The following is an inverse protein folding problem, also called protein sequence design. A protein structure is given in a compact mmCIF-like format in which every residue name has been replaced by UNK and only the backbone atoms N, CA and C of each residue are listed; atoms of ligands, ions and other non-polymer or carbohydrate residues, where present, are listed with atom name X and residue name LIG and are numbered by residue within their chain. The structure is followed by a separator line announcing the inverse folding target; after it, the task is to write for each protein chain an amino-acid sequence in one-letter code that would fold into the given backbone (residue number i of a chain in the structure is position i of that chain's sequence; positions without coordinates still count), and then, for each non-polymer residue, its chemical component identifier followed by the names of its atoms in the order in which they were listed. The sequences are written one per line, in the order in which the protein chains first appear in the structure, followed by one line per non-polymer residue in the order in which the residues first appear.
data_IF_410713742451
#
_entry.id   IF_410713742451
#
_cell.length_a   1.000
_cell.length_b   1.000
_cell.length_c   1.000
_cell.angle_alpha   90.00
_cell.angle_beta   90.00
_cell.angle_gamma   90.00
#
_symmetry.space_group_name_H-M   'P 1'
#
loop_
_entity.id
_entity.type
_entity.pdbx_description
1 polymer ?
#
# COMPACT_ATOMS: atom_id res chain seq x y z
N UNK A 1 -13.96 16.82 -8.54
CA UNK A 1 -15.58 16.52 -8.53
C UNK A 1 -16.00 15.84 -9.35
N UNK A 2 -16.46 15.02 -8.79
CA UNK A 2 -17.41 13.79 -9.51
C UNK A 2 -18.58 13.96 -10.38
N UNK A 3 -19.16 13.50 -11.74
CA UNK A 3 -20.58 14.24 -11.83
C UNK A 3 -21.69 13.21 -11.77
N UNK A 4 -22.70 12.84 -11.02
CA UNK A 4 -23.39 12.03 -11.49
C UNK A 4 -23.92 11.13 -13.11
N UNK A 5 -22.99 11.27 -13.39
CA UNK A 5 -23.23 10.10 -15.07
C UNK A 5 -22.39 8.73 -14.22
N UNK A 6 -23.05 7.98 -15.12
CA UNK A 6 -22.02 6.85 -14.92
C UNK A 6 -20.93 6.44 -15.49
N UNK A 7 -20.11 5.63 -14.74
CA UNK A 7 -18.81 5.35 -14.79
C UNK A 7 -18.50 5.19 -16.20
N UNK A 8 -17.18 5.39 -17.02
CA UNK A 8 -16.62 6.26 -16.28
C UNK A 8 -16.68 7.82 -16.48
N UNK A 9 -17.43 8.30 -17.13
CA UNK A 9 -18.07 8.99 -17.23
C UNK A 9 -18.34 10.35 -16.53
N UNK A 10 -18.48 10.12 -15.40
CA UNK A 10 -18.58 11.11 -13.61
C UNK A 10 -17.17 11.90 -13.21
N UNK A 11 -16.35 11.09 -14.23
CA UNK A 11 -14.63 11.81 -14.16
C UNK A 11 -14.35 12.85 -15.06
N UNK A 12 -14.95 12.96 -15.87
CA UNK A 12 -14.77 13.39 -17.38
C UNK A 12 -14.84 15.23 -16.87
N UNK A 13 -15.66 16.03 -15.97
CA UNK A 13 -16.02 17.10 -15.73
C UNK A 13 -14.46 17.58 -14.79
N UNK A 14 -14.19 16.48 -13.96
CA UNK A 14 -12.50 16.81 -13.42
C UNK A 14 -11.64 16.76 -14.27
N UNK A 15 -11.57 15.49 -15.20
CA UNK A 15 -10.58 15.56 -16.25
C UNK A 15 -10.40 17.18 -17.25
N UNK A 16 -11.49 17.69 -17.41
CA UNK A 16 -12.08 18.20 -18.58
C UNK A 16 -11.50 20.01 -17.72
N UNK A 17 -11.41 20.02 -16.34
CA UNK A 17 -11.36 21.18 -15.87
C UNK A 17 -9.49 21.01 -15.32
N UNK A 18 -9.10 19.95 -15.43
CA UNK A 18 -7.36 19.42 -15.02
C UNK A 18 -6.51 20.23 -15.77
N UNK A 19 -5.79 21.50 -14.53
CA UNK A 19 -5.01 22.51 -15.56
C UNK A 19 -3.87 21.93 -16.19
N UNK A 20 -3.27 20.87 -15.74
CA UNK A 20 -1.96 20.34 -16.15
C UNK A 20 -1.48 19.74 -17.33
N UNK A 21 -2.65 19.48 -18.14
CA UNK A 21 -2.84 18.50 -19.48
C UNK A 21 -3.14 19.26 -20.50
N UNK A 22 -2.88 19.48 -21.69
CA UNK A 22 -3.60 20.24 -23.16
C UNK A 22 -4.90 19.39 -23.22
N UNK A 23 -5.69 19.99 -24.09
CA UNK A 23 -7.32 19.01 -24.96
C UNK A 23 -6.56 17.53 -25.51
N UNK A 24 -5.66 17.74 -26.20
CA UNK A 24 -4.82 16.61 -26.88
C UNK A 24 -4.85 15.46 -25.65
N UNK A 25 -4.00 15.80 -25.17
CA UNK A 25 -3.74 14.98 -23.95
C UNK A 25 -4.64 13.96 -22.87
N UNK A 26 -5.38 15.56 -22.57
CA UNK A 26 -7.02 14.96 -21.77
C UNK A 26 -7.62 13.57 -23.32
N UNK A 27 -8.22 13.89 -24.44
CA UNK A 27 -8.82 13.37 -25.30
C UNK A 27 -7.77 12.04 -24.95
N UNK A 28 -6.58 11.77 -25.17
CA UNK A 28 -5.55 10.88 -25.02
C UNK A 28 -5.74 10.06 -23.44
N UNK A 29 -5.70 10.54 -22.49
CA UNK A 29 -6.26 9.74 -21.36
C UNK A 29 -7.84 9.32 -20.89
N UNK A 30 -8.73 9.87 -22.01
CA UNK A 30 -9.94 9.30 -22.13
C UNK A 30 -10.16 8.19 -22.95
N UNK A 31 -9.34 7.92 -24.04
CA UNK A 31 -9.26 7.03 -24.76
C UNK A 31 -8.34 5.80 -23.90
N UNK A 32 -7.16 5.80 -23.27
CA UNK A 32 -6.54 4.72 -22.63
C UNK A 32 -7.62 4.45 -21.24
N UNK A 33 -8.38 5.15 -20.31
CA UNK A 33 -9.03 5.10 -19.75
C UNK A 33 -10.01 3.87 -19.76
N UNK A 34 -10.59 4.26 -21.47
CA UNK A 34 -11.70 3.57 -21.71
C UNK A 34 -10.99 1.62 -22.04
N UNK A 35 -9.68 1.80 -22.87
CA UNK A 35 -8.82 0.82 -22.66
C UNK A 35 -8.24 0.01 -21.39
N UNK A 36 -7.89 0.99 -20.56
CA UNK A 36 -7.85 0.25 -19.22
C UNK A 36 -9.18 -0.44 -18.86
N UNK A 37 -9.86 -0.11 -18.64
CA UNK A 37 -11.15 -0.17 -18.11
C UNK A 37 -11.80 -1.93 -18.84
N UNK A 38 -11.11 -2.26 -20.12
CA UNK A 38 -11.54 -3.60 -20.96
C UNK A 38 -10.54 -4.86 -20.18
N UNK A 39 -9.54 -4.64 -19.40
CA UNK A 39 -8.38 -5.33 -18.91
C UNK A 39 -9.06 -6.37 -18.06
N UNK A 40 -8.68 -7.54 -17.86
CA UNK A 40 -8.62 -8.42 -16.95
C UNK A 40 -7.43 -8.10 -16.12
N UNK A 41 -7.45 -7.98 -15.28
CA UNK A 41 -5.91 -7.44 -14.06
C UNK A 41 -5.36 -8.96 -13.70
N UNK A 42 -5.96 -9.96 -13.72
CA UNK A 42 -6.06 -11.33 -13.45
C UNK A 42 -5.24 -11.58 -14.74
N UNK A 43 -5.03 -11.38 -15.83
CA UNK A 43 -4.27 -11.56 -17.39
C UNK A 43 -2.74 -11.79 -17.22
N UNK A 44 -2.36 -13.20 -16.70
CA UNK A 44 -0.85 -12.99 -16.83
C UNK A 44 -0.01 -12.18 -17.48
N UNK A 45 -0.24 -12.23 -18.98
CA UNK A 45 0.97 -11.09 -19.91
C UNK A 45 0.96 -9.92 -19.42
N UNK A 46 -0.18 -9.18 -18.82
CA UNK A 46 -0.24 -8.08 -18.31
C UNK A 46 0.44 -7.47 -16.90
N UNK A 47 1.34 -9.07 -16.08
CA UNK A 47 2.46 -8.69 -15.39
C UNK A 47 3.91 -9.04 -15.83
N UNK A 48 3.92 -9.09 -17.76
CA UNK A 48 5.17 -8.79 -17.70
C UNK A 48 5.33 -7.57 -18.66
N UNK A 49 4.62 -6.94 -18.54
CA UNK A 49 5.04 -5.72 -19.16
C UNK A 49 4.79 -4.23 -17.60
N UNK A 50 5.26 -3.43 -18.12
CA UNK A 50 5.72 -1.98 -17.05
C UNK A 50 4.56 -1.20 -17.64
N UNK A 51 3.81 -0.62 -16.16
CA UNK A 51 2.53 0.79 -17.11
C UNK A 51 2.86 1.78 -18.03
N UNK A 52 3.93 2.48 -18.01
CA UNK A 52 4.73 3.09 -18.86
C UNK A 52 4.66 2.64 -20.03
N UNK A 53 5.23 1.68 -20.55
CA UNK A 53 4.97 0.91 -21.86
C UNK A 53 3.91 0.98 -22.07
N UNK A 54 3.00 0.12 -21.40
CA UNK A 54 1.52 0.09 -22.00
C UNK A 54 0.72 1.54 -22.04
N UNK A 55 0.69 2.67 -21.32
CA UNK A 55 0.40 3.81 -21.24
C UNK A 55 1.03 4.46 -22.51
N UNK A 56 2.36 4.62 -23.17
CA UNK A 56 2.68 5.32 -24.37
C UNK A 56 2.44 4.06 -25.51
N UNK A 57 1.87 2.93 -25.02
CA UNK A 57 1.38 2.66 -26.84
C UNK A 57 0.11 2.90 -26.86
N UNK A 58 -0.50 3.49 -25.59
CA UNK A 58 -2.10 4.23 -25.75
C UNK A 58 -1.86 5.68 -25.57
N UNK A 59 -1.43 6.05 -26.34
CA UNK A 59 -0.78 7.41 -27.15
C UNK A 59 -0.61 8.64 -25.69
N UNK A 60 -0.27 8.04 -24.31
CA UNK A 60 0.51 8.77 -23.50
C UNK A 60 1.50 9.95 -23.08
N UNK A 61 1.76 10.97 -23.50
CA UNK A 61 2.88 11.92 -23.39
C UNK A 61 3.41 11.39 -21.94
N UNK A 62 4.80 11.65 -21.91
CA UNK A 62 5.63 11.97 -20.43
C UNK A 62 4.87 12.67 -19.97
N UNK A 63 4.38 13.74 -19.96
CA UNK A 63 3.93 14.71 -19.20
C UNK A 63 2.56 14.42 -18.73
N UNK A 64 1.55 13.45 -19.24
CA UNK A 64 0.11 12.18 -18.86
C UNK A 64 0.65 11.33 -17.78
N UNK A 65 2.24 10.98 -17.95
CA UNK A 65 2.38 10.22 -16.74
C UNK A 65 2.68 10.88 -15.86
N UNK A 66 3.31 11.77 -15.90
CA UNK A 66 3.93 12.12 -14.65
C UNK A 66 2.73 13.47 -13.97
N UNK A 67 1.76 13.66 -14.54
CA UNK A 67 1.25 14.79 -14.30
C UNK A 67 -0.38 13.75 -13.90
N UNK A 68 -0.61 12.70 -14.10
CA UNK A 68 -1.51 12.62 -14.21
C UNK A 68 -1.76 11.04 -13.65
N UNK A 69 -1.14 9.64 -13.85
CA UNK A 69 -1.01 8.78 -13.88
C UNK A 69 0.05 8.11 -12.63
N UNK A 70 0.92 8.67 -12.61
CA UNK A 70 2.26 8.64 -11.33
C UNK A 70 1.49 9.30 -10.30
N UNK A 71 0.70 10.38 -10.67
CA UNK A 71 0.16 11.09 -9.46
C UNK A 71 -0.88 10.36 -8.75
N UNK A 72 -1.29 9.28 -9.00
CA UNK A 72 -2.21 8.49 -8.40
C UNK A 72 -1.27 6.95 -8.56
N UNK A 73 -0.79 6.67 -9.45
CA UNK A 73 -0.10 5.21 -9.64
C UNK A 73 1.41 5.24 -8.63
N UNK A 74 1.99 6.65 -8.18
CA UNK A 74 2.61 6.29 -7.30
C UNK A 74 2.61 6.11 -5.81
N UNK A 75 1.57 6.78 -5.59
CA UNK A 75 0.62 6.84 -4.31
C UNK A 75 0.21 5.69 -3.59
N UNK A 76 -0.37 4.56 -4.63
CA UNK A 76 -1.11 3.73 -4.61
C UNK A 76 -0.01 2.17 -4.54
N UNK A 77 0.77 2.11 -5.64
CA UNK A 77 1.65 1.14 -5.50
C UNK A 77 3.23 1.12 -5.16
N UNK A 78 3.32 2.53 -5.31
CA UNK A 78 4.46 2.29 -4.27
C UNK A 78 5.77 2.57 -5.58
N UNK A 79 5.53 3.08 -6.70
CA UNK A 79 6.23 2.57 -7.60
C UNK A 79 6.37 3.82 -8.66
N UNK A 80 7.01 4.19 -9.81
CA UNK A 80 6.34 4.40 -10.75
C UNK A 80 5.77 4.35 -11.93
N UNK A 81 5.56 4.79 -12.77
CA UNK A 81 5.42 4.09 -14.29
C UNK A 81 5.71 2.58 -14.78
N UNK A 82 7.15 2.63 -14.77
CA UNK A 82 8.03 2.33 -15.50
C UNK A 82 8.55 0.84 -14.33
N UNK A 83 8.38 1.31 -13.40
CA UNK A 83 8.66 0.28 -12.18
C UNK A 83 8.02 -0.43 -11.76
N UNK A 84 5.89 -0.41 -12.32
CA UNK A 84 5.05 -0.98 -11.69
C UNK A 84 4.35 -1.83 -13.06
N UNK A 85 4.57 -3.14 -12.21
CA UNK A 85 3.73 -4.01 -13.52
C UNK A 85 1.97 -3.47 -13.89
N UNK A 86 2.04 -3.66 -15.47
CA UNK A 86 0.84 -3.16 -15.27
C UNK A 86 -0.62 -3.76 -15.04
N UNK A 87 -0.79 -5.11 -14.69
CA UNK A 87 -1.45 -5.95 -14.16
C UNK A 87 -1.92 -5.21 -12.99
N UNK A 88 -0.81 -4.89 -11.86
CA UNK A 88 -1.33 -4.07 -10.72
C UNK A 88 -1.66 -2.83 -10.86
N UNK A 89 -1.24 -2.30 -11.89
CA UNK A 89 -1.79 -0.67 -11.82
C UNK A 89 -3.24 -1.25 -12.58
N UNK A 90 -3.60 -1.62 -13.62
CA UNK A 90 -5.13 -1.80 -13.74
C UNK A 90 -5.61 -2.16 -13.08
N UNK A 91 -5.38 -3.24 -11.95
CA UNK A 91 -6.06 -3.38 -10.55
C UNK A 91 -6.57 -2.11 -10.24
N UNK A 92 -5.73 -0.92 -10.02
CA UNK A 92 -5.86 0.09 -9.07
C UNK A 92 -6.75 0.75 -10.00
N UNK A 93 -6.39 1.24 -11.31
CA UNK A 93 -7.00 2.20 -11.55
C UNK A 93 -8.80 1.49 -12.38
N UNK A 94 -8.59 0.62 -12.44
CA UNK A 94 -10.39 -0.13 -12.75
C UNK A 94 -10.88 0.07 -11.44
N UNK A 95 -10.53 -0.76 -10.89
CA UNK A 95 -10.88 -0.92 -9.36
C UNK A 95 -11.52 0.39 -8.76
N UNK A 96 -10.60 1.70 -8.76
CA UNK A 96 -10.28 2.74 -7.81
C UNK A 96 -10.96 3.63 -8.46
N UNK A 97 -11.00 4.00 -9.61
CA UNK A 97 -11.63 4.59 -10.55
C UNK A 97 -12.87 4.41 -11.97
N UNK A 98 -12.42 3.34 -12.28
CA UNK A 98 -13.25 2.62 -13.48
C UNK A 98 -14.44 1.39 -13.01
N UNK A 99 -15.01 1.72 -12.21
CA UNK A 99 -15.82 0.20 -11.32
C UNK A 99 -16.98 1.08 -10.48
N UNK A 100 -16.92 1.98 -9.66
CA UNK A 100 -17.47 2.33 -9.06
C UNK A 100 -17.59 4.08 -9.01
N UNK A 101 -18.48 5.07 -9.05
CA UNK A 101 -18.60 6.62 -8.66
C UNK A 101 -17.85 6.73 -7.60
N UNK A 102 -17.83 6.11 -6.57
CA UNK A 102 -18.04 6.30 -5.30
C UNK A 102 -16.07 5.69 -4.54
N UNK A 103 -15.19 4.99 -5.79
CA UNK A 103 -14.93 3.92 -5.32
C UNK A 103 -13.20 5.11 -5.53
N UNK A 104 -13.70 6.07 -6.49
CA UNK A 104 -11.98 7.45 -6.17
C UNK A 104 -12.33 8.00 -5.33
N UNK A 105 -13.58 7.98 -3.92
CA UNK A 105 -13.27 8.86 -2.92
C UNK A 105 -12.10 8.72 -1.83
N UNK A 106 -11.51 9.98 -1.51
CA UNK A 106 -10.51 9.94 -0.58
C UNK A 106 -10.57 10.11 0.62
N UNK A 107 -10.15 9.14 1.54
CA UNK A 107 -10.32 8.97 3.05
C UNK A 107 -9.22 9.33 3.71
N UNK A 108 -9.09 9.95 4.72
CA UNK A 108 -7.89 9.70 5.36
C UNK A 108 -8.98 9.79 7.14
N UNK A 109 -7.26 9.50 7.71
CA UNK A 109 -8.02 8.73 9.58
C UNK A 109 -7.69 10.19 9.93
N UNK A 110 -9.33 10.55 11.06
CA UNK A 110 -9.62 11.25 11.79
C UNK A 110 -9.15 11.39 13.50
N UNK A 111 -8.30 10.11 13.47
CA UNK A 111 -7.75 9.49 14.75
C UNK A 111 -6.47 9.07 14.76
N UNK A 112 -5.45 8.53 15.73
CA UNK A 112 -4.11 7.95 15.55
C UNK A 112 -4.23 6.62 14.62
N UNK A 113 -3.75 6.30 13.54
CA UNK A 113 -3.71 4.86 13.37
C UNK A 113 -3.93 3.60 14.14
N UNK A 114 -2.69 3.72 15.59
CA UNK A 114 -3.39 2.74 15.99
C UNK A 114 -4.61 2.55 17.01
N UNK A 115 -5.15 3.77 16.86
CA UNK A 115 -6.66 3.40 17.67
C UNK A 115 -7.32 2.62 16.43
N UNK A 116 -7.26 3.07 15.30
CA UNK A 116 -8.12 2.29 14.39
C UNK A 116 -7.64 0.65 14.31
N UNK A 117 -6.23 0.43 14.00
CA UNK A 117 -5.66 -1.21 13.56
C UNK A 117 -5.06 -1.56 14.67
N UNK A 118 -5.02 -0.93 16.24
CA UNK A 118 -4.36 -1.77 17.20
C UNK A 118 -5.83 -1.96 18.08
N UNK A 119 -6.46 -0.86 18.37
CA UNK A 119 -7.38 -0.84 19.85
C UNK A 119 -8.45 -1.46 19.21
N UNK A 120 -9.22 -1.50 18.00
CA UNK A 120 -9.96 -1.57 17.54
C UNK A 120 -9.90 -3.77 17.28
N UNK A 121 -8.66 -3.93 16.85
CA UNK A 121 -7.95 -5.37 16.41
C UNK A 121 -8.43 -6.16 17.81
N UNK A 122 -7.30 -5.65 18.82
CA UNK A 122 -7.16 -6.33 20.36
C UNK A 122 -8.26 -6.26 21.05
N UNK A 123 -9.65 -5.58 20.76
CA UNK A 123 -10.81 -5.70 21.43
C UNK A 123 -11.43 -6.69 20.89
N UNK A 124 -11.03 -6.84 19.22
CA UNK A 124 -12.22 -8.04 18.64
C UNK A 124 -11.43 -9.46 18.83
N UNK A 125 -10.07 -9.18 18.66
CA UNK A 125 -9.23 -10.41 19.47
C UNK A 125 -9.75 -11.20 20.54
N UNK A 126 -9.71 -10.09 22.09
CA UNK A 126 -10.07 -10.41 23.09
C UNK A 126 -11.65 -11.34 23.34
N UNK A 127 -12.43 -10.23 22.81
CA UNK A 127 -13.83 -10.83 22.65
C UNK A 127 -13.85 -11.87 22.03
N UNK A 128 -12.95 -12.46 20.89
CA UNK A 128 -13.06 -14.15 20.35
C UNK A 128 -11.89 -14.52 21.26
N UNK A 129 -11.37 -14.24 22.43
CA UNK A 129 -10.57 -14.95 23.26
C UNK A 129 -9.35 -15.72 22.84
N UNK A 130 -9.05 -14.90 21.74
CA UNK A 130 -7.84 -14.76 21.47
C UNK A 130 -6.52 -14.30 22.02
N UNK A 131 -5.49 -15.22 22.96
CA UNK A 131 -4.05 -14.53 23.22
C UNK A 131 -3.40 -14.31 22.60
N UNK A 132 -2.88 -12.85 23.07
CA UNK A 132 -2.33 -12.17 22.19
C UNK A 132 -0.84 -11.82 23.04
N UNK A 133 0.23 -12.22 22.11
CA UNK A 133 1.64 -12.10 23.22
C UNK A 133 2.73 -11.17 22.28
N UNK A 134 2.86 -10.27 22.91
CA UNK A 134 3.85 -9.01 22.56
C UNK A 134 5.28 -9.52 22.95
N UNK A 135 6.12 -9.03 21.60
CA UNK A 135 7.85 -9.20 21.96
C UNK A 135 8.16 -10.62 21.97
N UNK A 136 7.24 -10.92 21.35
CA UNK A 136 7.02 -12.58 21.72
C UNK A 136 7.76 -12.90 20.05
N UNK A 137 9.44 -13.01 19.44
CA UNK A 137 9.95 -13.32 18.12
C UNK A 137 10.26 -14.63 18.31
N UNK A 138 9.28 -15.13 17.50
CA UNK A 138 9.40 -16.45 16.51
C UNK A 138 10.41 -17.14 16.52
N UNK A 139 11.41 -18.02 16.78
CA UNK A 139 12.54 -18.48 16.19
C UNK A 139 12.57 -19.72 15.41
N UNK A 140 11.97 -20.23 15.32
CA UNK A 140 11.78 -21.57 14.27
C UNK A 140 9.73 -22.08 14.66
N UNK A 141 9.80 -22.86 13.56
CA UNK A 141 8.52 -23.71 13.40
C UNK A 141 8.93 -24.87 12.90
N UNK A 142 8.70 -26.08 12.87
CA UNK A 142 9.14 -27.36 13.12
C UNK A 142 7.85 -27.88 13.34
N UNK A 143 7.82 -29.42 12.70
CA UNK A 143 6.39 -30.18 12.62
C UNK A 143 6.94 -31.21 13.72
N UNK A 144 5.65 -31.48 14.63
CA UNK A 144 5.76 -32.54 16.18
C UNK A 144 5.62 -33.69 15.36
N UNK A 145 6.24 -35.06 15.91
CA UNK A 145 5.89 -36.55 15.45
C UNK A 145 4.49 -36.80 15.28
N UNK A 146 3.48 -36.34 16.38
CA UNK A 146 2.15 -36.58 16.37
C UNK A 146 1.44 -35.70 14.89
N UNK A 147 2.36 -35.10 14.24
CA UNK A 147 2.22 -34.08 13.05
C UNK A 147 1.22 -32.84 13.15
N UNK A 148 1.46 -32.19 14.57
CA UNK A 148 1.48 -31.11 15.10
C UNK A 148 2.17 -29.75 14.42
N UNK A 149 1.77 -28.56 14.65
CA UNK A 149 2.96 -27.82 14.76
C UNK A 149 3.87 -27.60 15.97
N UNK A 150 5.00 -27.24 16.40
CA UNK A 150 6.27 -26.64 17.41
C UNK A 150 6.57 -25.43 16.85
N UNK A 151 6.19 -24.33 17.77
CA UNK A 151 6.45 -22.63 17.65
C UNK A 151 7.12 -22.65 18.64
N UNK A 152 8.23 -22.08 18.60
CA UNK A 152 9.38 -21.93 19.48
C UNK A 152 9.15 -20.31 19.55
N UNK A 153 8.97 -19.50 20.55
CA UNK A 153 8.91 -18.16 20.85
C UNK A 153 9.63 -17.34 22.18
N UNK A 154 10.43 -16.85 22.43
CA UNK A 154 10.98 -16.27 23.74
C UNK A 154 11.26 -17.48 24.43
N UNK A 155 11.81 -18.68 24.20
CA UNK A 155 11.71 -19.44 25.46
C UNK A 155 11.02 -20.42 25.50
N UNK A 156 10.03 -20.53 24.83
CA UNK A 156 8.28 -21.28 24.79
C UNK A 156 8.35 -21.87 24.21
N UNK A 157 7.69 -22.94 24.13
CA UNK A 157 7.39 -23.66 23.18
C UNK A 157 5.98 -23.80 22.60
N UNK A 158 5.24 -23.75 21.84
CA UNK A 158 3.88 -23.41 21.84
C UNK A 158 3.62 -24.79 20.60
N UNK A 159 2.12 -25.41 20.77
CA UNK A 159 2.18 -26.48 20.10
C UNK A 159 0.96 -26.14 19.27
N UNK A 160 0.70 -26.21 18.36
CA UNK A 160 -1.02 -25.78 17.50
C UNK A 160 -1.11 -26.81 16.51
N UNK A 161 -2.69 -26.69 16.09
CA UNK A 161 -2.87 -27.88 15.23
C UNK A 161 -2.70 -27.49 13.52
N UNK A 162 -2.51 -25.75 13.44
CA UNK A 162 -2.20 -25.01 12.19
C UNK A 162 -2.03 -23.84 12.52
N UNK A 163 -0.55 -23.11 11.78
CA UNK A 163 0.02 -21.94 12.11
C UNK A 163 -0.08 -21.33 10.99
N UNK A 164 -0.54 -19.62 10.86
CA UNK A 164 -0.53 -18.88 9.75
C UNK A 164 0.57 -17.90 10.04
N UNK A 165 1.80 -17.75 8.99
CA UNK A 165 2.43 -17.12 9.18
C UNK A 165 2.49 -15.71 8.50
N UNK A 166 2.11 -14.73 8.85
CA UNK A 166 1.58 -13.61 8.45
C UNK A 166 2.75 -12.59 9.26
N UNK A 167 4.36 -12.77 8.59
CA UNK A 167 5.41 -11.72 8.60
C UNK A 167 5.82 -11.75 7.14
N UNK A 168 6.85 -10.54 6.56
CA UNK A 168 7.38 -10.23 5.47
C UNK A 168 7.58 -11.38 4.91
N UNK A 169 7.87 -11.57 3.89
CA UNK A 169 8.71 -12.53 2.96
C UNK A 169 9.77 -13.00 3.32
N UNK A 170 10.62 -12.08 3.59
CA UNK A 170 11.77 -12.57 4.01
C UNK A 170 12.14 -13.19 5.33
N UNK A 171 11.55 -12.73 6.00
CA UNK A 171 11.20 -13.85 7.44
C UNK A 171 10.24 -14.52 7.50
N UNK A 172 9.67 -15.02 6.28
CA UNK A 172 8.72 -15.87 6.03
C UNK A 172 9.61 -17.30 5.82
N UNK A 173 10.57 -16.86 4.36
CA UNK A 173 11.83 -17.46 4.09
C UNK A 173 12.65 -18.16 5.14
N UNK A 174 13.08 -17.46 6.19
CA UNK A 174 13.72 -17.72 7.30
C UNK A 174 12.70 -18.90 8.33
N UNK A 175 11.59 -18.97 7.97
CA UNK A 175 10.06 -19.23 9.01
C UNK A 175 10.43 -20.80 8.77
N UNK A 176 10.25 -20.68 7.08
CA UNK A 176 9.72 -22.03 6.68
C UNK A 176 10.41 -23.26 6.47
N UNK A 177 9.91 -24.32 7.37
CA UNK A 177 9.95 -25.48 7.14
C UNK A 177 10.49 -26.04 5.38
N UNK A 178 11.49 -27.00 5.44
CA UNK A 178 11.65 -27.88 3.98
C UNK A 178 10.56 -28.18 3.53
N UNK A 179 10.67 -28.10 2.50
CA UNK A 179 9.45 -29.11 1.35
C UNK A 179 7.89 -28.02 1.39
N UNK A 180 7.96 -26.52 2.04
CA UNK A 180 6.78 -25.99 2.40
C UNK A 180 6.49 -25.33 1.20
N UNK A 181 7.44 -24.92 0.26
CA UNK A 181 7.20 -24.23 -1.18
C UNK A 181 8.13 -25.01 -2.34
N UNK A 182 7.31 -25.28 -3.04
CA UNK A 182 8.26 -25.59 -4.11
C UNK A 182 9.85 -25.18 -4.47
N UNK A 183 9.67 -23.89 -4.36
CA UNK A 183 10.61 -22.53 -4.92
C UNK A 183 10.76 -21.71 -3.60
N UNK A 184 11.57 -21.94 -2.38
CA UNK A 184 11.23 -21.23 -1.34
C UNK A 184 12.11 -19.79 -1.27
N UNK A 185 12.95 -20.17 -2.33
CA UNK A 185 14.05 -18.66 -2.53
C UNK A 185 13.32 -17.82 -3.47
N UNK A 186 12.46 -18.02 -4.59
CA UNK A 186 11.50 -16.79 -5.10
C UNK A 186 11.06 -15.82 -3.73
N UNK A 187 10.57 -16.21 -2.51
CA UNK A 187 10.27 -14.76 -1.78
C UNK A 187 11.23 -14.29 -1.59
N UNK A 188 12.77 -14.22 -1.84
CA UNK A 188 13.62 -13.47 -1.95
C UNK A 188 14.00 -12.39 -2.91
N UNK A 189 13.42 -12.88 -3.91
CA UNK A 189 13.11 -12.40 -5.54
C UNK A 189 12.18 -10.85 -5.44
N UNK A 190 11.14 -11.28 -4.30
CA UNK A 190 10.31 -10.30 -4.07
C UNK A 190 11.01 -8.95 -3.49
N UNK A 191 11.41 -8.05 -4.24
CA UNK A 191 12.06 -6.79 -3.22
C UNK A 191 10.75 -6.01 -3.16
N UNK A 192 11.49 -4.81 -2.05
CA UNK A 192 10.98 -3.88 -1.36
C UNK A 192 11.07 -2.93 -1.79
N UNK A 193 9.76 -1.79 -1.78
CA UNK A 193 9.89 -0.62 -1.98
C UNK A 193 9.67 0.64 -0.83
N UNK A 194 10.35 1.60 -0.96
CA UNK A 194 10.60 2.17 0.69
C UNK A 194 9.74 3.54 0.37
N UNK A 195 9.10 4.23 1.83
CA UNK A 195 8.70 5.12 2.19
C UNK A 195 9.02 6.01 3.27
N UNK A 196 9.18 7.53 2.41
CA UNK A 196 9.97 8.04 3.22
C UNK A 196 8.86 9.54 3.71
N UNK A 197 8.93 9.55 5.12
CA UNK A 197 7.87 10.82 5.22
C UNK A 197 8.53 11.47 6.03
N UNK A 198 8.71 13.01 5.73
CA UNK A 198 8.55 14.07 6.23
C UNK A 198 7.77 15.02 7.14
N UNK A 199 8.18 14.93 8.33
CA UNK A 199 7.06 15.88 9.65
C UNK A 199 7.56 17.50 9.77
N UNK A 200 6.82 18.05 9.53
CA UNK A 200 7.00 19.46 9.77
C UNK A 200 6.22 19.91 10.47
N UNK A 201 6.07 20.75 12.44
CA UNK A 201 5.31 21.15 13.04
C UNK A 201 5.77 22.78 12.65
N UNK A 202 4.65 23.42 12.67
CA UNK A 202 4.59 25.21 12.07
C UNK A 202 3.98 25.26 13.82
N UNK A 203 4.40 26.62 13.82
CA UNK A 203 4.18 27.31 14.70
C UNK A 203 2.61 28.01 14.73
N UNK A 204 2.42 27.92 13.32
CA UNK A 204 0.95 28.59 12.84
C UNK A 204 0.25 27.60 11.56
N UNK A 205 -1.06 27.38 11.58
CA UNK A 205 -1.92 27.25 10.22
C UNK A 205 -1.03 27.86 9.00
N UNK A 206 -0.61 26.87 7.77
CA UNK A 206 -0.28 27.56 6.70
C UNK A 206 -0.99 26.48 5.81
N UNK A 207 -1.60 25.60 5.64
CA UNK A 207 -2.48 24.36 4.86
C UNK A 207 -3.45 24.72 5.63
N UNK A 208 -4.71 25.24 4.50
CA UNK A 208 -5.76 25.27 4.69
C UNK A 208 -6.90 24.24 4.99
N UNK A 209 -6.51 23.23 3.40
CA UNK A 209 -7.07 22.53 2.89
C UNK A 209 -6.36 20.79 4.00
N UNK A 210 -7.48 19.79 4.37
CA UNK A 210 -7.38 18.61 4.24
C UNK A 210 -5.51 17.82 4.37
N UNK A 211 -5.50 17.89 3.11
CA UNK A 211 -4.45 17.42 1.96
C UNK A 211 -4.55 18.25 0.84
N UNK A 212 -3.04 18.17 0.18
CA UNK A 212 -2.70 18.18 -1.76
C UNK A 212 -1.82 17.44 -1.90
N UNK A 213 -2.02 17.33 -3.34
CA UNK A 213 -0.89 16.80 -4.16
C UNK A 213 0.19 18.18 -4.86
N UNK A 214 1.38 17.23 -5.20
CA UNK A 214 2.02 18.42 -5.70
C UNK A 214 2.57 17.77 -7.16
N UNK A 215 2.74 18.66 -8.55
CA UNK A 215 3.18 18.70 -9.61
C UNK A 215 4.60 19.37 -10.13
N UNK A 216 5.32 18.36 -10.70
CA UNK A 216 6.75 18.78 -11.08
C UNK A 216 7.35 19.34 -9.48
N UNK A 217 7.31 18.87 -8.52
CA UNK A 217 7.61 19.01 -7.07
C UNK A 217 8.67 17.46 -6.41
N UNK A 218 9.50 17.84 -5.71
CA UNK A 218 10.00 16.70 -5.09
C UNK A 218 9.08 16.36 -3.91
N UNK A 219 7.86 17.47 -3.28
CA UNK A 219 6.83 17.08 -2.58
C UNK A 219 5.77 16.12 -3.33
N UNK A 220 5.56 15.12 -2.99
CA UNK A 220 4.28 14.51 -3.05
C UNK A 220 3.26 14.74 -2.96
N UNK A 221 2.58 13.96 -1.83
CA UNK A 221 1.42 14.36 -1.18
C UNK A 221 1.32 15.00 0.39
N UNK A 222 1.04 16.07 0.55
CA UNK A 222 1.17 16.32 1.69
C UNK A 222 -0.51 16.48 2.32
N UNK A 223 0.06 16.05 4.08
CA UNK A 223 -1.48 15.75 4.73
C UNK A 223 -1.35 16.95 5.76
N UNK A 224 -2.34 17.46 6.83
CA UNK A 224 -2.95 17.94 7.96
C UNK A 224 -3.33 16.93 9.18
N UNK A 225 -1.96 16.94 9.73
CA UNK A 225 -1.89 15.83 10.68
C UNK A 225 -2.36 15.80 12.25
N UNK A 226 -2.59 18.16 11.87
CA UNK A 226 -2.95 18.05 13.35
C UNK A 226 -3.29 17.47 14.80
N UNK A 227 -4.80 17.52 13.87
CA UNK A 227 -5.78 16.88 14.61
C UNK A 227 -5.72 15.43 15.16
N UNK A 228 -5.11 14.45 14.24
CA UNK A 228 -5.26 13.10 14.04
C UNK A 228 -3.89 12.69 14.70
N UNK A 229 -2.84 13.64 15.06
CA UNK A 229 -1.91 13.23 15.79
C UNK A 229 -1.80 13.58 17.50
N UNK A 230 -3.15 13.99 17.60
CA UNK A 230 -3.25 14.63 19.13
C UNK A 230 -2.22 15.68 19.48
N UNK A 231 -1.64 16.26 18.59
CA UNK A 231 -1.15 18.03 18.71
C UNK A 231 -1.65 18.72 19.74
N UNK A 232 -1.30 18.98 20.71
CA UNK A 232 -2.01 20.12 21.57
C UNK A 232 -1.28 21.09 21.55
N UNK A 233 -2.39 22.71 21.81
CA UNK A 233 -1.69 24.24 21.51
C UNK A 233 -1.92 24.78 19.95
N UNK A 234 -0.99 25.85 19.95
CA UNK A 234 -1.31 26.66 18.59
C UNK A 234 0.03 25.80 17.85
N UNK A 235 -0.61 25.68 16.25
CA UNK A 235 0.36 25.38 15.17
C UNK A 235 -0.33 24.21 14.29
N UNK A 236 0.51 23.93 13.25
CA UNK A 236 -0.06 22.80 12.71
C UNK A 236 1.02 21.93 12.35
N UNK A 237 0.96 20.40 12.13
CA UNK A 237 1.62 19.54 11.74
C UNK A 237 1.07 18.96 10.36
N UNK A 238 2.31 18.92 9.50
CA UNK A 238 2.30 18.45 8.41
C UNK A 238 2.99 17.21 8.45
N UNK A 239 2.06 16.57 7.25
CA UNK A 239 3.10 15.07 6.72
C UNK A 239 3.47 15.18 5.15
N UNK A 240 4.93 15.26 4.65
CA UNK A 240 4.97 14.78 3.63
C UNK A 240 4.62 13.32 3.46
N UNK A 241 4.37 12.59 2.50
CA UNK A 241 4.47 11.52 2.16
C UNK A 241 4.86 11.19 0.92
N UNK A 242 6.06 10.52 0.39
CA UNK A 242 6.96 9.62 -0.20
C UNK A 242 7.07 8.59 -0.60
N UNK A 243 6.37 8.25 -1.40
CA UNK A 243 6.46 6.88 -2.44
C UNK A 243 7.20 6.74 -3.31
N UNK A 244 7.57 5.96 -3.65
CA UNK A 244 9.19 5.18 -4.53
C UNK A 244 10.00 5.85 -4.11
N UNK A 245 10.57 5.81 -2.63
CA UNK A 245 11.74 6.86 -2.19
C UNK A 245 12.91 6.50 -1.99
N UNK A 246 13.45 5.58 -2.92
CA UNK A 246 14.74 5.04 -3.25
C UNK A 246 16.05 6.00 -3.53
N UNK A 247 15.67 7.07 -3.98
CA UNK A 247 16.74 7.96 -4.27
C UNK A 247 16.84 9.08 -2.63
N UNK A 248 15.76 9.42 -2.28
CA UNK A 248 15.45 9.98 -0.89
C UNK A 248 16.00 9.21 0.95
N UNK A 249 15.74 7.95 0.68
CA UNK A 249 15.34 6.92 1.91
C UNK A 249 16.71 7.42 2.65
N UNK A 250 17.87 7.33 2.18
CA UNK A 250 19.30 7.21 2.82
C UNK A 250 19.73 8.67 2.83
N UNK A 251 19.11 9.60 2.57
CA UNK A 251 19.56 10.85 2.01
C UNK A 251 19.59 11.29 4.38
N UNK A 252 20.86 12.33 4.80
CA UNK A 252 20.68 13.07 6.08
C UNK A 252 19.16 13.68 6.17
N UNK A 253 18.88 14.44 7.38
CA UNK A 253 17.64 14.57 7.76
C UNK A 253 17.80 16.12 7.15
N UNK A 254 19.10 16.72 6.94
CA UNK A 254 19.43 17.99 6.80
C UNK A 254 19.72 18.23 5.69
N UNK A 255 19.92 17.45 4.91
CA UNK A 255 19.67 17.76 3.01
C UNK A 255 18.48 17.44 3.02
N UNK A 256 17.18 16.53 3.37
CA UNK A 256 15.94 16.74 2.99
C UNK A 256 15.05 17.65 3.77
N UNK A 257 15.70 18.69 5.07
CA UNK A 257 15.34 19.72 5.60
C UNK A 257 15.33 20.91 4.28
N UNK A 258 16.34 20.73 3.74
CA UNK A 258 17.13 21.79 2.75
C UNK A 258 16.60 21.60 1.79
N UNK A 259 15.96 20.59 1.08
CA UNK A 259 15.04 20.22 -0.16
C UNK A 259 13.34 20.32 0.16
N UNK A 260 13.31 19.64 1.10
CA UNK A 260 11.74 20.14 0.95
C UNK A 260 11.00 21.56 1.76
N UNK A 261 11.79 22.45 2.73
CA UNK A 261 11.26 23.17 3.55
C UNK A 261 11.39 24.33 2.47
N UNK A 262 11.90 24.78 1.25
CA UNK A 262 11.27 25.74 0.49
C UNK A 262 10.45 25.47 -0.56
N UNK A 263 10.36 24.00 -0.55
CA UNK A 263 9.36 23.81 -1.59
C UNK A 263 8.19 24.04 -1.33
N UNK A 264 7.60 23.27 0.33
CA UNK A 264 7.00 23.84 1.12
C UNK A 264 6.63 25.39 1.28
N UNK A 265 7.37 25.89 0.74
CA UNK A 265 7.14 27.45 1.16
C UNK A 265 6.68 28.12 -0.20
N UNK A 266 7.20 27.23 -1.22
CA UNK A 266 6.67 27.82 -2.69
C UNK A 266 5.43 27.16 -2.76
N UNK A 267 5.01 26.12 -2.43
CA UNK A 267 3.83 25.30 -2.38
C UNK A 267 2.85 26.07 -1.45
N UNK A 268 2.90 26.48 -0.52
CA UNK A 268 2.28 27.13 0.87
C UNK A 268 2.79 28.76 0.94
N UNK A 269 2.18 29.33 0.56
CA UNK A 269 2.51 31.01 0.43
C UNK A 269 2.21 31.31 2.07
N UNK A 270 1.53 30.95 2.92
CA UNK A 270 1.81 30.98 4.51
C UNK A 270 2.53 30.39 5.03
N UNK A 271 3.20 29.64 4.61
CA UNK A 271 4.21 28.80 5.03
C UNK A 271 5.62 29.44 4.79
N UNK A 272 6.21 30.69 4.08
CA UNK A 272 6.94 31.65 4.42
C UNK A 272 6.86 32.50 5.61
N UNK A 273 8.01 32.53 6.18
CA UNK A 273 8.32 32.96 7.41
C UNK A 273 7.86 32.54 8.31
N UNK A 274 6.65 31.57 8.44
CA UNK A 274 6.48 30.50 9.68
C UNK A 274 7.47 29.88 10.25
N UNK A 275 7.45 29.66 11.80
CA UNK A 275 8.42 29.68 12.48
C UNK A 275 8.14 28.01 12.37
N UNK A 276 9.44 27.02 12.29
CA UNK A 276 9.75 25.67 12.21
C UNK A 276 9.60 25.45 13.91
N UNK A 277 9.19 24.66 14.38
CA UNK A 277 8.86 23.90 15.69
C UNK A 277 9.64 22.75 15.66
N UNK A 278 9.01 21.46 14.95
CA UNK A 278 9.70 20.59 14.67
C UNK A 278 10.13 20.74 13.35
N UNK A 279 11.36 19.41 13.06
CA UNK A 279 11.37 18.66 11.47
C UNK A 279 11.97 17.41 11.81
N UNK A 280 11.30 16.07 11.39
CA UNK A 280 11.79 14.73 11.72
C UNK A 280 11.16 14.30 10.63
N UNK A 281 11.96 12.71 10.47
CA UNK A 281 11.66 12.34 9.47
C UNK A 281 11.37 10.74 9.50
N UNK A 282 10.22 9.85 8.74
CA UNK A 282 10.51 8.96 9.36
C UNK A 282 10.41 7.65 8.28
N UNK A 283 11.08 6.65 7.99
CA UNK A 283 11.85 6.34 6.90
C UNK A 283 11.75 4.18 7.08
N UNK A 284 10.38 4.03 6.22
CA UNK A 284 9.80 2.77 6.16
C UNK A 284 10.64 2.03 4.84
N UNK A 285 11.52 1.37 5.25
CA UNK A 285 12.53 0.86 3.97
C UNK A 285 12.01 -0.58 3.10
N UNK A 286 11.26 -0.95 4.15
CA UNK A 286 10.70 -2.33 3.61
C UNK A 286 8.70 -2.19 3.55
N UNK A 287 8.55 -0.69 3.43
CA UNK A 287 7.11 -0.29 3.41
C UNK A 287 6.20 -1.41 3.04
N UNK A 288 6.87 -1.66 1.47
CA UNK A 288 5.77 -2.36 0.98
C UNK A 288 6.45 -3.57 -0.25
N UNK A 289 5.78 -4.70 -0.80
CA UNK A 289 6.88 -4.88 -1.77
C UNK A 289 6.95 -4.50 -3.18
N UNK A 290 7.90 -4.03 -4.06
CA UNK A 290 7.87 -3.93 -5.07
C UNK A 290 7.06 -4.57 -5.92
N UNK A 291 6.17 -3.39 -6.81
CA UNK A 291 5.23 -4.16 -7.45
C UNK A 291 5.54 -4.18 -8.90
N UNK A 292 6.81 -4.72 -9.30
CA UNK A 292 8.00 -4.38 -10.44
C UNK A 292 6.98 -5.44 -11.41
N UNK A 293 7.25 -5.45 -13.11
CA UNK A 293 6.59 -6.34 -13.84
C UNK A 293 7.27 -7.73 -13.21
N UNK A 294 6.31 -8.66 -13.51
CA UNK A 294 6.66 -10.30 -13.55
C UNK A 294 6.61 -10.49 -12.04
N UNK A 295 5.96 -9.73 -11.10
CA UNK A 295 6.22 -9.77 -9.31
C UNK A 295 4.88 -11.44 -9.10
N UNK A 296 3.76 -10.70 -9.89
CA UNK A 296 2.80 -11.75 -9.87
C UNK A 296 3.24 -13.73 -9.43
N UNK A 297 3.92 -13.86 -10.26
CA UNK A 297 4.84 -15.23 -10.21
C UNK A 297 5.30 -15.85 -8.99
N UNK A 298 6.20 -14.60 -8.43
CA UNK A 298 6.70 -14.87 -7.52
C UNK A 298 5.80 -14.88 -6.00
N UNK A 299 4.90 -14.37 -6.11
CA UNK A 299 3.77 -14.41 -5.09
C UNK A 299 3.10 -15.55 -5.06
N UNK A 300 3.46 -16.18 -3.81
CA UNK A 300 2.50 -17.71 -3.21
C UNK A 300 1.05 -17.29 -2.93
N UNK A 301 0.17 -18.26 -3.05
CA UNK A 301 -0.90 -18.45 -2.20
C UNK A 301 -0.66 -18.31 -0.78
N UNK A 302 -1.97 -18.52 -0.30
CA UNK A 302 -2.35 -18.85 1.39
C UNK A 302 -2.21 -20.78 1.63
N UNK A 303 -1.87 -21.25 0.46
CA UNK A 303 -1.52 -22.64 1.11
C UNK A 303 -0.39 -23.00 1.08
N UNK A 304 0.39 -23.54 1.61
CA UNK A 304 1.76 -24.08 1.75
C UNK A 304 1.68 -25.64 1.33
N UNK A 305 2.49 -26.51 0.75
CA UNK A 305 2.44 -27.91 0.94
C UNK A 305 2.41 -28.74 1.95
N UNK A 306 2.56 -28.17 3.02
CA UNK A 306 2.37 -28.74 4.20
C UNK A 306 1.17 -28.38 5.29
N UNK A 307 0.36 -29.54 4.88
CA UNK A 307 -1.11 -29.31 5.59
C UNK A 307 -1.08 -28.53 7.38
N UNK A 308 -1.77 -27.62 7.51
CA UNK A 308 -1.68 -26.91 8.76
C UNK A 308 -0.71 -25.88 8.64
N UNK A 309 -0.56 -25.38 7.67
CA UNK A 309 0.76 -24.41 7.24
C UNK A 309 0.24 -23.40 5.99
N UNK A 310 -0.15 -22.34 6.66
CA UNK A 310 -0.22 -21.06 5.55
C UNK A 310 0.35 -19.74 5.51
N UNK A 311 0.10 -19.30 4.76
CA UNK A 311 0.75 -17.92 4.63
C UNK A 311 -0.29 -16.78 4.52
N UNK A 312 0.18 -15.94 5.04
CA UNK A 312 -0.77 -14.30 5.16
C UNK A 312 0.87 -13.02 4.77
N UNK A 313 0.29 -11.98 4.24
CA UNK A 313 0.87 -11.07 4.49
C UNK A 313 0.33 -10.21 2.35
N UNK A 314 0.19 -8.76 2.93
CA UNK A 314 0.43 -8.20 1.23
C UNK A 314 0.94 -8.66 0.52
N UNK A 315 2.02 -9.12 0.68
CA UNK A 315 3.17 -9.98 -0.52
C UNK A 315 2.46 -11.04 -0.92
N UNK A 316 1.84 -11.74 -0.31
CA UNK A 316 0.74 -13.23 -0.76
C UNK A 316 0.08 -12.88 -2.25
N UNK A 317 -0.28 -13.78 -2.86
CA UNK A 317 -1.19 -13.59 -4.45
C UNK A 317 -2.24 -13.68 -4.02
N UNK A 318 -2.88 -12.13 -4.02
CA UNK A 318 -4.56 -11.69 -3.40
C UNK A 318 -4.91 -11.02 -4.84
N UNK A 319 -4.34 -10.87 -5.91
CA UNK A 319 -4.73 -10.08 -6.91
C UNK A 319 -4.37 -8.63 -7.00
N UNK A 320 -4.16 -8.21 -5.25
CA UNK A 320 -4.20 -7.09 -5.15
C UNK A 320 -2.49 -6.57 -4.98
N UNK A 321 -2.54 -5.02 -4.87
CA UNK A 321 -1.16 -4.37 -4.67
C UNK A 321 -0.61 -4.11 -3.44
N UNK A 322 0.18 -4.19 -3.00
CA UNK A 322 0.90 -3.23 -1.54
C UNK A 322 -0.48 -3.03 -0.91
N UNK A 323 -1.60 -3.36 -0.06
CA UNK A 323 -2.21 -1.93 0.46
C UNK A 323 -2.75 -3.12 2.08
N UNK A 324 -3.48 -2.39 2.61
CA UNK A 324 -4.13 -2.89 3.65
C UNK A 324 -4.69 -4.07 3.42
N UNK A 325 -5.93 -3.62 2.57
CA UNK A 325 -6.84 -4.62 1.79
C UNK A 325 -6.30 -5.46 1.30
N UNK A 326 -4.71 -5.50 0.38
CA UNK A 326 -4.06 -6.64 0.06
C UNK A 326 -4.01 -7.54 1.16
N UNK A 327 -3.42 -7.13 2.64
CA UNK A 327 -3.53 -7.47 4.01
C UNK A 327 -4.61 -8.53 4.72
N UNK A 328 -5.01 -7.83 4.49
CA UNK A 328 -6.60 -8.29 5.16
C UNK A 328 -7.38 -9.05 4.29
N UNK A 329 -7.38 -9.06 2.99
CA UNK A 329 -7.79 -10.17 2.17
C UNK A 329 -7.09 -11.62 2.06
N UNK A 330 -5.44 -11.14 2.37
CA UNK A 330 -4.43 -12.04 2.62
C UNK A 330 -4.91 -13.03 4.29
N UNK A 331 -5.51 -12.18 4.99
CA UNK A 331 -5.67 -13.24 6.13
C UNK A 331 -6.58 -14.02 6.32
N UNK A 332 -7.61 -13.33 5.76
CA UNK A 332 -8.97 -14.05 5.48
C UNK A 332 -8.74 -15.26 4.64
N UNK A 333 -7.87 -15.44 3.44
CA UNK A 333 -7.75 -16.61 2.40
C UNK A 333 -7.11 -17.63 3.41
N UNK A 334 -6.33 -16.72 4.28
CA UNK A 334 -5.05 -17.68 4.90
C UNK A 334 -6.09 -18.59 6.60
N UNK A 335 -7.07 -17.76 6.75
CA UNK A 335 -8.20 -18.20 7.56
C UNK A 335 -8.83 -19.52 7.57
N UNK A 336 -9.35 -18.87 6.23
CA UNK A 336 -9.89 -20.15 5.64
C UNK A 336 -9.68 -20.99 5.04
N UNK A 337 -7.96 -21.29 4.67
CA UNK A 337 -7.36 -22.43 4.36
C UNK A 337 -7.13 -23.34 5.75
N UNK A 338 -7.38 -22.40 6.94
CA UNK A 338 -6.78 -23.07 8.02
C UNK A 338 -7.75 -23.85 8.58
N UNK A 339 -9.15 -23.19 8.17
CA UNK A 339 -10.32 -23.88 9.05
C UNK A 339 -10.53 -25.34 8.01
N UNK A 340 -10.35 -25.21 6.71
CA UNK A 340 -10.69 -26.07 5.76
C UNK A 340 -9.57 -27.19 6.31
N UNK A 341 -8.63 -26.92 6.53
CA UNK A 341 -7.51 -28.24 7.02
C UNK A 341 -7.69 -28.50 8.43
N UNK A 342 -8.70 -28.11 9.23
CA UNK A 342 -9.18 -28.49 10.32
C UNK A 342 -10.46 -28.93 10.63
N UNK A 343 -10.67 -29.38 8.92
CA UNK A 343 -12.29 -29.98 9.05
C UNK A 343 -13.52 -29.02 9.21
N UNK A 344 -13.39 -27.53 9.27
CA UNK A 344 -13.98 -26.64 9.88
C UNK A 344 -14.67 -25.91 8.27
N UNK A 345 -15.85 -25.52 8.61
CA UNK A 345 -16.70 -24.61 7.09
C UNK A 345 -15.78 -23.12 7.37
N UNK A 346 -15.65 -22.58 5.94
CA UNK A 346 -14.88 -21.25 5.66
C UNK A 346 -15.74 -20.46 6.98
N UNK A 347 -14.79 -19.01 6.84
CA UNK A 347 -15.56 -18.05 7.45
C UNK A 347 -16.31 -17.42 7.12
N UNK A 348 -16.89 -16.40 7.54
CA UNK A 348 -17.79 -15.32 6.77
C UNK A 348 -17.29 -14.52 5.94
N UNK A 349 -17.65 -14.95 4.42
CA UNK A 349 -16.72 -14.11 3.66
C UNK A 349 -16.92 -12.78 3.90
N UNK A 350 -15.68 -11.93 3.37
CA UNK A 350 -15.19 -10.75 3.67
C UNK A 350 -16.39 -9.74 2.54
N UNK A 351 -17.28 -9.24 3.33
CA UNK A 351 -18.25 -8.79 2.47
C UNK A 351 -17.64 -7.19 1.65
N UNK A 352 -17.36 -7.47 0.52
CA UNK A 352 -17.10 -6.74 -0.54
C UNK A 352 -17.94 -4.77 -0.12
N UNK A 353 -16.94 -4.15 0.32
CA UNK A 353 -17.17 -2.73 0.56
C UNK A 353 -17.89 -2.43 -0.74
N UNK A 354 -19.69 -2.12 -0.70
CA UNK A 354 -20.18 -1.71 -2.03
C UNK A 354 -19.75 -0.24 -2.32
#
# INVERSE_FOLDING_TARGET
RRTALPVPLHLAGGLAAYPHLSLAEKAAVGRAALALGRLDPADPELDRIDFATWLRRHGQSERAIEALWDLVGVATLNATAPDASMALAAKVFKTGLLSDPGAADIGWATVPLGDLHDTLARKALDTAGVRTELRAKVGSLTRTEDGRWSVESAGERITADTVVLAVPQTETHDLLPAGALDEPELLLDIACAPILNVHVIYDRKVLRRPFFAAIGSPVQWVFDRTHSSGLKGPGQYLAVSQSAAQAEIDLPVAELRSRYLPELERLLPAARGAGIRDFFVTRERTATFAPAPGVGRLRPGPRTRLPGLQLAGAWTDTGWPATMEGAVRSGAAAADAALHDLGRPPGHPLQEAA
#
